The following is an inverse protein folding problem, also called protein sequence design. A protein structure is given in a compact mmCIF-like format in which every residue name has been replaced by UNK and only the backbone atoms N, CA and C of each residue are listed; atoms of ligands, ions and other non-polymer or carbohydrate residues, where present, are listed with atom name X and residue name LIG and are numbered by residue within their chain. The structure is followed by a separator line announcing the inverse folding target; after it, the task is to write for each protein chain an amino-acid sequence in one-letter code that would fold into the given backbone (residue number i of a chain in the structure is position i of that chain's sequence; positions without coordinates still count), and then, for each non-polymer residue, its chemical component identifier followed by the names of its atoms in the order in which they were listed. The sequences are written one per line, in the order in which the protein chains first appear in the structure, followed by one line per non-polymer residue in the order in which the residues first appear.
data_IF_029825839684
#
_entry.id   IF_029825839684
#
_cell.length_a   1.000
_cell.length_b   1.000
_cell.length_c   1.000
_cell.angle_alpha   90.00
_cell.angle_beta   90.00
_cell.angle_gamma   90.00
#
_symmetry.space_group_name_H-M   'P 1'
#
loop_
_entity.id
_entity.type
_entity.pdbx_description
1 polymer ?
#
# COMPACT_ATOMS: atom_id res chain seq x y z
N UNK A 1 -30.35 -7.56 -6.62
CA UNK A 1 -28.53 -7.77 -6.69
C UNK A 1 -28.13 -6.74 -6.01
N UNK A 2 -27.20 -6.76 -5.16
CA UNK A 2 -26.41 -5.54 -4.84
C UNK A 2 -25.67 -5.02 -5.91
N UNK A 3 -25.16 -3.82 -6.50
CA UNK A 3 -24.00 -3.47 -7.20
C UNK A 3 -22.22 -4.16 -7.09
N UNK A 4 -21.85 -4.89 -8.15
CA UNK A 4 -20.76 -5.42 -7.12
C UNK A 4 -19.35 -4.11 -6.93
N UNK A 5 -19.69 -3.89 -5.55
CA UNK A 5 -18.75 -3.14 -5.48
C UNK A 5 -16.88 -2.96 -5.55
N UNK A 6 -16.63 -1.83 -6.57
CA UNK A 6 -15.49 -2.55 -7.48
C UNK A 6 -15.07 -1.22 -7.29
N UNK A 7 -13.52 -0.53 -7.47
CA UNK A 7 -13.24 0.89 -7.93
C UNK A 7 -11.59 0.35 -8.49
N UNK A 8 -11.87 1.57 -9.35
CA UNK A 8 -10.79 1.46 -11.05
C UNK A 8 -9.76 2.78 -10.26
N UNK A 9 -8.38 1.96 -10.23
CA UNK A 9 -7.39 2.31 -10.24
C UNK A 9 -6.44 3.02 -11.10
N UNK A 10 -6.62 4.22 -11.73
CA UNK A 10 -5.55 4.75 -12.52
C UNK A 10 -4.48 5.18 -12.30
N UNK A 11 -3.17 5.22 -12.62
CA UNK A 11 -2.19 5.72 -11.87
C UNK A 11 -0.90 5.48 -12.76
N UNK A 12 0.10 6.25 -12.59
CA UNK A 12 1.56 6.70 -13.14
C UNK A 12 2.41 5.24 -12.95
N UNK A 13 3.04 4.50 -13.62
CA UNK A 13 3.68 3.50 -13.03
C UNK A 13 5.65 3.89 -13.86
N UNK A 14 5.94 4.64 -12.67
CA UNK A 14 7.52 5.25 -12.95
C UNK A 14 8.33 3.63 -13.26
N UNK A 15 9.10 3.76 -14.37
CA UNK A 15 10.26 2.57 -14.36
C UNK A 15 10.81 2.17 -13.32
N UNK A 16 11.56 3.38 -13.25
CA UNK A 16 13.19 2.77 -12.16
C UNK A 16 12.46 2.93 -10.38
N UNK A 17 11.40 3.31 -10.40
CA UNK A 17 10.71 2.78 -8.53
C UNK A 17 9.78 1.49 -9.08
N UNK A 18 9.49 1.57 -10.15
CA UNK A 18 8.66 0.37 -9.66
C UNK A 18 8.65 -1.00 -10.70
N UNK A 19 10.10 -1.43 -11.06
CA UNK A 19 10.81 -2.13 -11.79
C UNK A 19 10.01 -3.38 -11.55
N UNK A 20 10.21 -4.14 -10.24
CA UNK A 20 9.38 -5.31 -10.18
C UNK A 20 7.88 -5.61 -10.80
N UNK A 21 7.29 -4.54 -10.29
CA UNK A 21 5.70 -4.37 -10.95
C UNK A 21 5.58 -4.41 -12.71
N UNK A 22 6.56 -3.56 -13.32
CA UNK A 22 6.67 -3.30 -14.27
C UNK A 22 7.43 -4.89 -14.89
N UNK A 23 8.10 -5.55 -14.78
CA UNK A 23 8.43 -6.98 -15.05
C UNK A 23 7.61 -7.69 -14.52
N UNK A 24 6.70 -8.05 -13.98
CA UNK A 24 5.34 -8.55 -13.88
C UNK A 24 4.63 -8.57 -14.67
N UNK A 25 4.08 -7.49 -15.02
CA UNK A 25 2.86 -6.72 -16.12
C UNK A 25 3.85 -7.07 -17.50
N UNK A 26 4.77 -7.58 -17.66
CA UNK A 26 5.41 -7.10 -18.89
C UNK A 26 5.70 -8.92 -19.26
N UNK A 27 5.59 -9.64 -18.34
CA UNK A 27 5.05 -10.61 -18.38
C UNK A 27 3.94 -11.43 -18.78
N UNK A 28 2.76 -11.36 -18.51
CA UNK A 28 1.72 -11.68 -18.63
C UNK A 28 0.64 -10.72 -19.58
N UNK A 29 0.03 -11.18 -20.26
CA UNK A 29 -1.41 -10.69 -20.35
C UNK A 29 -1.68 -9.85 -19.55
N UNK A 30 -2.41 -8.45 -19.94
CA UNK A 30 -2.59 -7.11 -19.04
C UNK A 30 -3.67 -7.59 -18.26
N UNK A 31 -4.82 -8.16 -18.77
CA UNK A 31 -5.84 -8.31 -17.81
C UNK A 31 -5.28 -10.24 -16.38
N UNK A 32 -3.92 -10.90 -17.18
CA UNK A 32 -3.86 -11.89 -16.23
C UNK A 32 -2.58 -11.24 -15.19
N UNK A 33 -2.05 -10.39 -16.06
CA UNK A 33 -1.01 -9.87 -15.06
C UNK A 33 -1.64 -8.92 -13.76
N UNK A 34 -2.45 -8.19 -14.02
CA UNK A 34 -3.35 -7.52 -12.94
C UNK A 34 -4.57 -8.20 -11.71
N UNK A 35 -4.69 -9.53 -12.37
CA UNK A 35 -4.86 -10.02 -11.40
C UNK A 35 -3.83 -10.84 -10.44
N UNK A 36 -2.69 -11.45 -11.47
CA UNK A 36 -2.07 -11.95 -10.52
C UNK A 36 -1.21 -10.76 -9.40
N UNK A 37 -1.11 -9.73 -9.69
CA UNK A 37 -0.08 -8.81 -8.96
C UNK A 37 -1.46 -8.35 -7.54
N UNK A 38 -2.85 -8.94 -8.15
CA UNK A 38 -3.71 -8.41 -7.00
C UNK A 38 -3.72 -9.25 -5.76
N UNK A 39 -4.06 -10.48 -6.31
CA UNK A 39 -4.16 -11.69 -5.62
C UNK A 39 -2.54 -12.15 -4.66
N UNK A 40 -1.74 -11.56 -5.53
CA UNK A 40 -0.48 -12.24 -4.67
C UNK A 40 -0.61 -10.90 -3.27
N UNK A 41 -0.91 -9.47 -4.05
CA UNK A 41 -1.00 -8.40 -2.84
C UNK A 41 -1.74 -8.39 -1.57
N UNK A 42 -3.17 -9.20 -2.19
CA UNK A 42 -4.12 -9.63 -0.95
C UNK A 42 -3.78 -10.82 0.08
N UNK A 43 -2.82 -11.75 -0.51
CA UNK A 43 -2.30 -12.51 0.56
C UNK A 43 -0.93 -11.98 1.05
N UNK A 44 -0.32 -11.25 0.57
CA UNK A 44 1.09 -10.91 1.39
C UNK A 44 0.73 -9.63 2.68
N UNK A 45 -0.61 -8.43 2.42
CA UNK A 45 -0.98 -8.02 3.44
C UNK A 45 -0.92 -8.06 4.84
N UNK A 46 -0.89 -9.32 4.92
CA UNK A 46 -1.26 -9.68 6.86
C UNK A 46 0.43 -9.72 7.10
N UNK A 47 1.34 -9.88 6.59
CA UNK A 47 3.08 -9.76 7.04
C UNK A 47 3.60 -8.83 6.09
N UNK A 48 2.90 -7.97 5.11
CA UNK A 48 3.63 -7.13 4.53
C UNK A 48 2.99 -5.98 4.31
N UNK A 49 1.80 -4.92 5.80
CA UNK A 49 1.41 -4.37 5.58
C UNK A 49 1.72 -3.18 5.08
N UNK A 50 0.71 -1.76 4.80
CA UNK A 50 1.53 -0.83 4.00
C UNK A 50 1.77 -0.09 4.91
N UNK A 51 3.27 0.75 4.45
CA UNK A 51 4.39 1.37 5.48
C UNK A 51 4.45 3.01 4.63
N UNK A 52 5.00 4.05 5.90
CA UNK A 52 5.70 4.86 5.40
C UNK A 52 6.06 5.82 3.82
N UNK A 53 7.03 4.25 3.51
CA UNK A 53 7.71 4.71 2.23
C UNK A 53 7.01 3.82 1.22
N UNK A 54 5.42 3.71 1.67
CA UNK A 54 4.48 3.54 0.39
C UNK A 54 4.22 4.74 0.11
N UNK A 55 3.89 5.68 1.10
CA UNK A 55 3.92 7.34 0.43
C UNK A 55 4.20 7.64 -0.01
N UNK A 56 5.53 7.78 -0.30
CA UNK A 56 6.11 8.68 -1.57
C UNK A 56 6.43 8.62 -2.95
N UNK A 57 5.70 10.21 -3.32
CA UNK A 57 5.46 10.55 -4.65
C UNK A 57 6.75 10.19 -5.95
N UNK A 58 6.50 9.35 -6.70
CA UNK A 58 7.98 9.98 -7.75
C UNK A 58 7.39 10.83 -8.59
N UNK A 59 8.95 11.92 -8.76
CA UNK A 59 8.56 12.98 -9.88
C UNK A 59 9.43 12.36 -10.82
N UNK A 60 9.08 11.52 -11.96
CA UNK A 60 10.08 10.72 -13.06
C UNK A 60 9.16 11.68 -14.16
N UNK A 61 10.18 11.51 -15.14
CA UNK A 61 9.83 12.42 -16.34
C UNK A 61 9.39 11.26 -16.89
N UNK A 62 9.47 10.08 -17.33
CA UNK A 62 8.74 8.42 -17.95
C UNK A 62 8.05 7.87 -17.09
N UNK A 63 7.04 7.71 -17.40
CA UNK A 63 5.81 7.17 -16.55
C UNK A 63 4.86 6.09 -17.84
N UNK A 64 4.60 4.86 -17.35
CA UNK A 64 3.12 3.95 -17.90
C UNK A 64 2.21 4.21 -17.25
N UNK A 65 0.81 4.62 -17.70
CA UNK A 65 -0.40 4.28 -17.53
C UNK A 65 -0.33 3.04 -17.08
N UNK A 66 -1.50 2.68 -15.79
CA UNK A 66 -1.93 1.51 -14.95
C UNK A 66 -3.40 1.61 -14.90
N UNK A 67 -4.12 0.60 -14.97
CA UNK A 67 -5.34 0.26 -14.72
C UNK A 67 -5.88 -0.66 -14.03
N UNK A 68 -5.67 -0.85 -12.64
CA UNK A 68 -6.36 -2.13 -11.95
C UNK A 68 -7.79 -1.87 -11.52
N UNK A 69 -8.61 -2.67 -11.63
CA UNK A 69 -9.70 -2.74 -10.94
C UNK A 69 -10.16 -3.75 -9.92
N UNK A 70 -10.34 -3.06 -8.44
CA UNK A 70 -10.33 -3.64 -7.36
C UNK A 70 -11.38 -3.86 -6.95
N UNK A 71 -11.76 -5.06 -6.77
CA UNK A 71 -13.10 -5.73 -6.52
C UNK A 71 -13.15 -6.18 -4.81
N UNK A 72 -14.66 -5.67 -4.10
CA UNK A 72 -14.13 -5.98 -2.87
C UNK A 72 -14.23 -7.50 -2.44
N UNK A 73 -15.23 -8.23 -3.60
CA UNK A 73 -15.78 -9.61 -3.43
C UNK A 73 -13.68 -10.06 -3.55
N UNK A 74 -13.45 -9.84 -4.51
CA UNK A 74 -12.38 -10.63 -4.84
C UNK A 74 -11.02 -10.76 -3.84
N UNK A 75 -10.79 -9.05 -3.80
CA UNK A 75 -9.84 -8.68 -2.61
C UNK A 75 -10.23 -7.85 -2.13
N UNK A 76 -11.09 -8.42 -1.08
CA UNK A 76 -11.68 -7.74 0.35
C UNK A 76 -10.54 -7.03 1.85
N UNK A 77 -9.21 -7.27 1.48
CA UNK A 77 -8.44 -6.48 2.47
C UNK A 77 -7.98 -5.56 1.63
N UNK A 78 -7.51 -5.64 0.79
CA UNK A 78 -7.04 -4.75 -0.44
C UNK A 78 -7.80 -3.71 -0.57
N UNK A 79 -9.20 -4.12 -0.79
CA UNK A 79 -10.20 -3.02 -1.03
C UNK A 79 -10.04 -2.16 -0.16
N UNK A 80 -10.72 -2.66 1.28
CA UNK A 80 -10.70 -2.26 2.33
C UNK A 80 -9.74 -0.61 3.01
N UNK A 81 -8.47 -1.49 2.57
CA UNK A 81 -7.20 -0.68 2.92
C UNK A 81 -7.29 0.30 2.04
N UNK A 82 -7.69 0.53 0.43
CA UNK A 82 -7.64 1.28 -0.84
C UNK A 82 -8.62 2.79 0.27
N UNK A 83 -9.65 2.18 0.41
CA UNK A 83 -10.90 2.80 0.80
C UNK A 83 -10.47 3.79 2.17
N UNK A 84 -9.63 3.25 2.81
CA UNK A 84 -9.09 4.13 4.33
C UNK A 84 -8.17 4.32 4.01
N UNK A 85 -7.54 4.91 2.70
CA UNK A 85 -5.99 5.58 2.57
C UNK A 85 -6.47 7.20 2.22
N UNK A 86 -5.97 7.96 2.54
CA UNK A 86 -6.04 9.63 2.02
C UNK A 86 -6.24 9.93 0.80
N UNK A 87 -6.57 11.07 0.14
CA UNK A 87 -6.89 11.17 -0.61
C UNK A 87 -5.94 12.19 -1.30
N UNK A 88 -5.69 12.02 -2.75
CA UNK A 88 -4.11 12.51 -2.93
C UNK A 88 -3.50 11.73 -3.52
N UNK A 89 -2.79 10.61 -2.28
CA UNK A 89 -1.56 9.89 -2.35
C UNK A 89 -2.35 8.42 -2.56
N UNK A 90 -3.59 7.85 -2.29
CA UNK A 90 -3.85 6.74 -2.27
C UNK A 90 -3.51 5.83 -3.46
N UNK A 91 -3.87 6.48 -4.88
CA UNK A 91 -3.33 6.01 -5.98
C UNK A 91 -1.66 5.31 -6.32
N UNK A 92 -1.04 6.54 -5.60
CA UNK A 92 0.49 6.22 -5.43
C UNK A 92 0.96 5.20 -4.79
N UNK A 93 0.11 5.60 -3.70
CA UNK A 93 0.75 4.55 -2.29
C UNK A 93 0.03 2.89 -2.34
N UNK A 94 -1.04 2.74 -3.26
CA UNK A 94 -1.47 1.14 -3.35
C UNK A 94 0.01 0.70 -4.77
N UNK A 95 0.33 1.42 -5.35
CA UNK A 95 0.92 1.06 -6.81
C UNK A 95 2.50 1.01 -5.85
N UNK A 96 2.91 1.62 -5.62
CA UNK A 96 4.20 1.28 -4.29
C UNK A 96 4.08 0.23 -3.18
N UNK A 97 2.81 -0.10 -2.80
CA UNK A 97 2.73 -1.32 -2.23
C UNK A 97 2.64 -2.47 -2.82
N UNK A 98 1.89 -2.61 -3.95
CA UNK A 98 1.74 -3.54 -5.06
C UNK A 98 3.11 -3.78 -5.55
N UNK A 99 4.06 -2.90 -5.96
CA UNK A 99 5.63 -3.33 -6.44
C UNK A 99 6.36 -3.82 -5.32
N UNK A 100 6.17 -3.22 -3.75
CA UNK A 100 7.14 -3.88 -2.96
C UNK A 100 7.04 -5.52 -2.38
N UNK A 101 5.52 -5.73 -3.09
CA UNK A 101 5.07 -7.22 -2.38
C UNK A 101 5.63 -8.07 -3.55
N UNK A 102 5.92 -7.34 -4.70
CA UNK A 102 6.44 -8.24 -5.74
C UNK A 102 8.12 -8.60 -5.57
N UNK A 103 8.73 -7.11 -5.20
CA UNK A 103 10.10 -7.35 -4.47
C UNK A 103 10.54 -8.19 -3.56
N UNK A 104 9.41 -8.55 -2.36
CA UNK A 104 9.14 -9.22 -1.33
C UNK A 104 9.13 -10.91 -2.01
N UNK A 105 8.35 -11.06 -3.05
CA UNK A 105 8.32 -12.73 -3.79
C UNK A 105 9.45 -12.90 -4.30
N UNK A 106 10.31 -11.66 -5.08
CA UNK A 106 11.56 -12.26 -5.92
C UNK A 106 12.50 -12.55 -4.31
N UNK A 107 12.68 -11.74 -3.34
CA UNK A 107 13.27 -12.17 -2.02
C UNK A 107 13.14 -12.78 -1.16
N UNK A 108 11.92 -13.86 -1.07
CA UNK A 108 11.44 -14.74 -0.07
C UNK A 108 10.17 -15.01 -0.67
N UNK A 109 10.17 -16.30 -1.59
CA UNK A 109 9.20 -16.79 -2.43
C UNK A 109 8.62 -17.88 -2.30
N UNK A 110 9.30 -18.52 -0.57
CA UNK A 110 8.47 -19.38 0.13
C UNK A 110 7.28 -18.82 0.70
N UNK A 111 7.62 -17.79 1.76
CA UNK A 111 6.63 -17.10 2.27
C UNK A 111 5.48 -16.78 1.95
N UNK A 112 5.76 -16.17 0.92
CA UNK A 112 4.66 -15.39 -0.15
C UNK A 112 3.78 -16.60 -0.87
N UNK A 113 4.77 -17.75 -1.49
CA UNK A 113 3.71 -18.69 -1.70
C UNK A 113 2.52 -19.18 -1.16
N UNK A 114 2.87 -19.44 0.75
CA UNK A 114 2.17 -20.30 1.59
C UNK A 114 1.17 -19.12 2.41
N UNK A 115 1.79 -17.93 2.02
CA UNK A 115 0.61 -16.74 2.54
C UNK A 115 -0.49 -17.01 1.38
N UNK A 116 -0.13 -17.49 -0.48
CA UNK A 116 -1.23 -17.21 -1.44
C UNK A 116 -1.83 -18.48 -1.51
N UNK A 117 -1.55 -20.29 -0.72
CA UNK A 117 -2.16 -20.85 -0.70
C UNK A 117 -2.78 -20.59 0.36
N UNK A 118 -2.64 -20.57 1.68
CA UNK A 118 -3.15 -20.15 2.78
C UNK A 118 -4.78 -18.90 1.97
N UNK A 119 -4.26 -17.90 1.61
CA UNK A 119 -5.97 -17.29 1.11
C UNK A 119 -6.33 -17.78 0.15
N UNK A 120 -6.19 -18.83 -0.77
CA UNK A 120 -6.79 -19.93 -1.57
C UNK A 120 -7.48 -21.23 -0.93
N UNK A 121 -6.69 -21.76 -0.10
CA UNK A 121 -7.29 -22.70 0.54
C UNK A 121 -7.97 -22.49 1.77
N UNK A 122 -8.05 -21.71 2.81
CA UNK A 122 -8.69 -20.47 3.53
C UNK A 122 -10.29 -19.85 3.00
N UNK A 123 -9.93 -19.87 1.77
CA UNK A 123 -11.16 -19.26 1.08
C UNK A 123 -12.39 -20.77 1.01
N UNK A 124 -11.87 -21.63 0.69
CA UNK A 124 -12.74 -22.78 0.77
C UNK A 124 -13.32 -23.65 1.82
N UNK A 125 -12.86 -23.13 2.74
CA UNK A 125 -13.33 -23.50 4.03
C UNK A 125 -14.60 -22.60 4.50
N UNK A 126 -14.66 -21.44 3.63
CA UNK A 126 -16.07 -20.73 4.16
C UNK A 126 -17.12 -21.53 3.62
N UNK A 127 -17.24 -22.27 2.68
CA UNK A 127 -18.16 -22.63 1.72
C UNK A 127 -18.39 -23.84 1.95
N UNK A 128 -18.78 -24.50 3.44
CA UNK A 128 -19.07 -25.95 2.96
C UNK A 128 -19.20 -26.54 4.76
N UNK A 129 -20.19 -25.72 5.36
CA UNK A 129 -20.77 -26.33 6.18
C UNK A 129 -22.08 -26.99 5.79
N UNK A 130 -21.67 -28.40 5.49
CA UNK A 130 -22.99 -29.16 6.24
C UNK A 130 -23.09 -30.03 6.80
N UNK A 131 -23.76 -29.50 7.90
CA UNK A 131 -24.02 -29.90 9.62
C UNK A 131 -24.22 -31.78 8.62
N UNK A 132 -23.36 -32.57 9.70
CA UNK A 132 -23.48 -33.62 10.09
C UNK A 132 -24.68 -33.80 11.40
N UNK A 133 -25.65 -35.00 11.55
CA UNK A 133 -26.52 -34.49 13.12
C UNK A 133 -25.88 -35.14 14.22
N UNK A 134 -26.10 -33.95 15.02
CA UNK A 134 -26.28 -34.68 16.80
C UNK A 134 -26.16 -36.41 16.94
N UNK A 135 -25.69 -36.29 17.74
CA UNK A 135 -25.41 -37.41 18.24
C UNK A 135 -25.47 -37.06 20.37
N UNK A 136 -26.49 -36.91 20.77
CA UNK A 136 -26.45 -36.64 21.91
C UNK A 136 -25.71 -38.07 23.24
N UNK A 137 -24.79 -38.07 23.76
CA UNK A 137 -24.31 -39.00 24.72
C UNK A 137 -24.01 -37.93 25.96
N UNK A 138 -24.79 -37.91 26.68
CA UNK A 138 -24.04 -37.19 28.20
C UNK A 138 -23.49 -38.18 29.00
N UNK A 139 -22.33 -37.65 29.74
CA UNK A 139 -22.41 -38.27 30.97
C UNK A 139 -22.21 -37.20 31.87
N UNK A 140 -22.60 -37.00 33.33
CA UNK A 140 -22.43 -36.00 34.10
C UNK A 140 -21.41 -36.52 35.10
N UNK A 141 -20.22 -35.95 35.23
CA UNK A 141 -19.46 -35.99 36.90
C UNK A 141 -19.44 -34.43 37.44
N UNK A 142 -20.18 -34.34 38.02
CA UNK A 142 -19.52 -33.04 38.68
C UNK A 142 -18.45 -33.59 39.86
N UNK A 143 -17.56 -32.26 40.34
CA UNK A 143 -16.52 -31.99 41.22
C UNK A 143 -16.36 -30.79 41.57
N UNK A 144 -16.93 -30.21 42.96
CA UNK A 144 -16.89 -28.92 43.33
C UNK A 144 -15.09 -28.82 43.71
N UNK A 145 -15.45 -27.96 43.79
CA UNK A 145 -13.45 -27.51 44.40
C UNK A 145 -13.43 -25.76 44.67
N UNK A 146 -13.55 -25.37 45.78
CA UNK A 146 -13.53 -23.76 46.23
C UNK A 146 -11.83 -23.45 45.70
N UNK A 147 -11.97 -21.94 45.76
CA UNK A 147 -10.23 -21.09 45.65
C UNK A 147 -10.17 -19.47 45.21
N UNK A 148 -10.81 -19.15 46.18
CA UNK A 148 -10.91 -17.68 46.76
C UNK A 148 -10.01 -17.31 46.62
N UNK A 149 -9.14 -16.17 46.32
CA UNK A 149 -8.31 -15.41 46.30
C UNK A 149 -7.12 -14.58 45.67
N UNK A 150 -7.78 -13.32 44.91
CA UNK A 150 -7.24 -12.01 45.25
C UNK A 150 -6.01 -11.30 44.47
N UNK A 151 -6.38 -9.99 43.26
CA UNK A 151 -5.71 -9.49 43.02
C UNK A 151 -4.53 -8.77 43.33
N UNK A 152 -3.13 -8.61 43.23
CA UNK A 152 -2.63 -8.02 43.25
C UNK A 152 -1.65 -7.93 42.01
N UNK A 153 -1.76 -6.32 41.84
CA UNK A 153 -0.87 -5.56 40.75
C UNK A 153 0.57 -4.79 41.38
N UNK A 154 1.43 -5.85 40.90
CA UNK A 154 2.75 -5.07 41.09
C UNK A 154 2.72 -4.57 39.90
N UNK A 155 2.86 -3.47 39.77
CA UNK A 155 3.25 -2.11 38.52
C UNK A 155 5.00 -1.86 39.16
N UNK A 156 5.92 -2.54 38.84
CA UNK A 156 7.20 -1.78 38.81
C UNK A 156 7.18 -0.78 37.74
N UNK A 157 7.09 0.68 38.59
CA UNK A 157 7.71 1.86 37.84
C UNK A 157 9.16 1.74 37.64
N UNK A 158 9.72 1.25 36.22
CA UNK A 158 11.23 1.62 36.29
C UNK A 158 11.13 3.42 35.54
N UNK A 159 11.38 4.03 36.19
CA UNK A 159 11.79 5.42 36.13
C UNK A 159 13.51 5.00 35.74
N UNK A 160 13.28 5.30 34.57
CA UNK A 160 14.55 5.43 33.56
C UNK A 160 14.48 6.36 32.59
N UNK A 161 14.72 7.83 33.43
CA UNK A 161 14.73 8.94 32.73
C UNK A 161 16.24 9.39 32.28
N UNK A 162 16.21 9.07 30.82
CA UNK A 162 17.55 9.72 30.41
C UNK A 162 17.66 11.22 30.66
N UNK A 163 18.78 11.28 30.75
CA UNK A 163 19.34 13.39 31.35
C UNK A 163 19.48 13.69 29.94
N UNK A 164 18.97 14.42 29.28
CA UNK A 164 19.17 15.33 28.47
C UNK A 164 19.74 16.26 29.27
N UNK A 165 21.72 16.46 28.57
CA UNK A 165 22.47 17.21 28.52
C UNK A 165 22.25 18.04 27.80
N UNK A 166 22.11 19.46 27.91
CA UNK A 166 21.89 20.44 26.93
C UNK A 166 23.35 20.62 26.38
N UNK A 167 23.65 20.28 24.68
CA UNK A 167 24.89 20.54 24.14
C UNK A 167 24.77 21.99 24.41
N UNK A 168 26.24 22.68 24.63
CA UNK A 168 26.46 23.83 24.06
C UNK A 168 26.33 24.38 22.86
N UNK A 169 25.96 26.20 22.49
CA UNK A 169 26.09 26.74 21.33
C UNK A 169 27.06 27.05 20.76
N UNK A 170 26.77 26.63 19.76
CA UNK A 170 27.85 26.59 18.38
C UNK A 170 27.45 27.56 17.28
N UNK A 171 26.99 28.67 17.78
CA UNK A 171 27.23 30.33 17.02
C UNK A 171 26.98 29.54 15.17
N UNK A 172 26.32 30.45 14.87
CA UNK A 172 25.85 30.96 13.32
C UNK A 172 27.24 31.20 12.72
N UNK A 173 27.59 30.44 11.92
CA UNK A 173 28.20 31.33 10.65
C UNK A 173 27.16 31.10 8.62
N UNK A 174 26.96 32.05 8.85
CA UNK A 174 25.93 32.54 7.39
C UNK A 174 26.84 32.55 6.60
N UNK A 175 27.00 31.72 5.78
CA UNK A 175 27.44 31.62 4.75
C UNK A 175 26.58 31.98 3.36
N UNK A 176 26.03 33.37 3.14
CA UNK A 176 25.26 33.84 2.43
C UNK A 176 25.85 33.67 0.78
N UNK A 177 25.62 32.51 0.07
CA UNK A 177 25.36 32.15 -0.90
C UNK A 177 24.67 33.02 -1.75
N UNK A 178 24.91 33.67 -2.97
CA UNK A 178 24.31 34.52 -3.62
C UNK A 178 23.62 33.91 -4.50
N UNK A 179 22.27 34.39 -4.78
CA UNK A 179 21.33 33.81 -5.93
C UNK A 179 21.78 33.88 -7.45
N UNK A 180 22.31 32.81 -7.23
CA UNK A 180 22.76 32.86 -9.08
C UNK A 180 21.46 33.74 -9.97
N UNK A 181 21.72 34.36 -10.62
CA UNK A 181 21.17 35.00 -11.51
C UNK A 181 21.00 34.15 -12.45
N UNK A 182 19.35 34.23 -12.50
CA UNK A 182 18.90 33.53 -14.21
C UNK A 182 19.23 34.22 -15.76
N UNK A 183 19.74 33.12 -16.31
CA UNK A 183 20.09 33.77 -17.51
C UNK A 183 18.66 34.22 -18.01
N UNK A 184 18.62 35.67 -18.74
CA UNK A 184 17.31 36.22 -19.34
C UNK A 184 17.35 35.28 -20.53
N UNK A 185 15.79 34.94 -20.58
CA UNK A 185 14.92 34.56 -21.44
C UNK A 185 15.09 35.54 -22.75
N UNK A 186 15.96 35.02 -24.06
CA UNK A 186 16.02 35.86 -25.04
C UNK A 186 14.80 35.72 -25.64
N UNK A 187 13.87 37.01 -25.54
CA UNK A 187 12.59 36.82 -26.42
C UNK A 187 12.58 36.58 -27.54
N UNK A 188 12.03 35.15 -27.60
CA UNK A 188 12.02 34.91 -29.67
C UNK A 188 10.94 36.16 -30.15
N UNK A 189 11.51 36.96 -30.67
CA UNK A 189 10.64 37.18 -31.44
C UNK A 189 9.40 36.68 -32.05
N UNK A 190 7.89 36.92 -31.79
CA UNK A 190 6.60 36.13 -32.42
C UNK A 190 6.48 36.52 -33.87
N UNK A 191 6.47 35.44 -34.58
CA UNK A 191 6.67 35.97 -35.93
C UNK A 191 5.06 36.66 -36.54
N UNK A 192 4.36 36.32 -35.72
CA UNK A 192 2.83 36.46 -35.94
C UNK A 192 2.05 38.08 -35.68
N UNK A 193 3.65 38.53 -34.61
CA UNK A 193 2.88 40.03 -34.15
C UNK A 193 2.69 41.46 -35.63
N UNK A 194 3.10 40.68 -37.15
CA UNK A 194 3.14 41.92 -38.05
C UNK A 194 2.00 41.42 -38.93
N UNK A 195 1.03 40.46 -38.76
CA UNK A 195 0.29 40.12 -39.42
C UNK A 195 -1.16 41.54 -39.84
N UNK A 196 -1.07 42.01 -41.06
CA UNK A 196 -2.56 43.50 -40.76
C UNK A 196 -3.91 42.66 -40.88
N UNK A 197 -4.57 43.73 -40.37
CA UNK A 197 -6.18 43.22 -40.04
C UNK A 197 -6.98 42.66 -41.44
N UNK A 198 -7.30 41.71 -41.48
CA UNK A 198 -8.06 40.70 -42.62
C UNK A 198 -9.28 41.15 -42.58
N UNK A 199 -9.60 42.51 -43.65
CA UNK A 199 -11.28 42.71 -43.89
C UNK A 199 -12.09 41.95 -44.36
N UNK A 200 -12.77 41.45 -43.62
CA UNK A 200 -13.85 39.94 -44.63
C UNK A 200 -15.05 41.31 -45.38
N UNK A 201 -15.16 41.51 -46.34
CA UNK A 201 -15.78 41.63 -46.90
C UNK A 201 -16.44 40.30 -47.83
#
# INVERSE_FOLDING_TARGET
MAEPQSVVIRERLYPEMHEALVEVLAKYPRQAGNQVVLAMSEACLSFCPISEADYNVADGAEFQNVKFTLSAEKYPKLYALYRALPRGVKGQAIINLLNRHQLFRQADPGKVNDALNEALLGKAAVGSSVDPPSTKIGVSAALDGDGEADQKAVVMASNDRPVIYPAPDAILTTETKEPVRAPALEEMDDPLADLPPMDFT
#
